data_IF_640406911748
#
_entry.id   IF_640406911748
#
_cell.length_a   1.000
_cell.length_b   1.000
_cell.length_c   1.000
_cell.angle_alpha   90.00
_cell.angle_beta   90.00
_cell.angle_gamma   90.00
#
_symmetry.space_group_name_H-M   'P 1'
#
loop_
_entity.id
_entity.type
_entity.pdbx_description
1 polymer ?
#
# COMPACT_ATOMS: atom_id res chain seq x y z
N UNK A 1 -36.09 5.97 -22.58
CA UNK A 1 -35.12 7.29 -21.85
C UNK A 1 -33.36 6.94 -21.42
N UNK A 2 -33.71 5.63 -20.60
CA UNK A 2 -32.22 5.16 -19.98
C UNK A 2 -31.14 5.33 -21.02
N UNK A 3 -31.07 5.32 -21.95
CA UNK A 3 -30.32 4.63 -23.55
C UNK A 3 -30.12 5.84 -24.13
N UNK A 4 -31.09 7.12 -23.73
CA UNK A 4 -30.77 8.61 -24.41
C UNK A 4 -29.46 9.21 -23.68
N UNK A 5 -29.50 8.90 -22.23
CA UNK A 5 -28.68 9.78 -21.00
C UNK A 5 -27.16 8.76 -21.53
N UNK A 6 -27.40 7.68 -21.61
CA UNK A 6 -26.15 6.78 -21.65
C UNK A 6 -25.02 7.53 -22.90
N UNK A 7 -25.86 7.97 -23.63
CA UNK A 7 -24.94 8.17 -24.96
C UNK A 7 -24.38 10.17 -25.07
N UNK A 8 -25.58 10.72 -24.30
CA UNK A 8 -24.91 12.03 -24.48
C UNK A 8 -24.24 12.43 -23.33
N UNK A 9 -23.79 11.93 -22.32
CA UNK A 9 -23.17 11.64 -21.15
C UNK A 9 -21.45 11.91 -22.11
N UNK A 10 -21.05 10.90 -22.86
CA UNK A 10 -19.81 11.34 -23.69
C UNK A 10 -19.67 12.27 -24.01
N UNK A 11 -20.61 12.40 -25.10
CA UNK A 11 -20.61 13.75 -26.04
C UNK A 11 -20.44 15.38 -25.39
N UNK A 12 -20.94 15.01 -24.28
CA UNK A 12 -20.99 16.21 -23.12
C UNK A 12 -19.44 16.54 -22.88
N UNK A 13 -19.02 15.16 -22.28
CA UNK A 13 -17.24 15.40 -21.80
C UNK A 13 -16.53 15.38 -23.13
N UNK A 14 -16.83 15.18 -24.21
CA UNK A 14 -15.76 15.87 -25.42
C UNK A 14 -16.32 16.99 -25.83
N UNK A 15 -17.29 17.87 -25.64
CA UNK A 15 -17.53 19.00 -25.94
C UNK A 15 -16.80 19.41 -24.85
N UNK A 16 -16.95 19.76 -23.67
CA UNK A 16 -16.17 19.96 -22.79
C UNK A 16 -14.71 20.30 -22.95
N UNK A 17 -14.19 19.07 -23.12
CA UNK A 17 -12.56 18.76 -23.35
C UNK A 17 -12.13 19.92 -25.04
N UNK A 18 -12.96 19.54 -25.62
CA UNK A 18 -12.85 20.51 -27.04
C UNK A 18 -12.93 21.90 -26.34
N UNK A 19 -13.54 22.68 -25.67
CA UNK A 19 -13.56 24.17 -25.31
C UNK A 19 -12.37 23.91 -24.26
N UNK A 20 -11.85 23.23 -23.33
CA UNK A 20 -10.75 23.47 -22.78
C UNK A 20 -9.44 23.50 -23.08
N UNK A 21 -9.65 22.62 -24.97
CA UNK A 21 -8.42 22.80 -25.52
C UNK A 21 -7.87 23.92 -26.57
N UNK A 22 -9.45 24.52 -27.15
CA UNK A 22 -9.39 25.94 -27.86
C UNK A 22 -9.28 27.30 -26.65
N UNK A 23 -10.03 27.16 -25.53
CA UNK A 23 -9.59 28.43 -24.47
C UNK A 23 -8.03 27.97 -24.11
N UNK A 24 -7.37 26.86 -23.61
CA UNK A 24 -6.11 26.87 -23.32
C UNK A 24 -5.31 27.09 -25.37
N UNK A 25 -5.77 26.78 -26.41
CA UNK A 25 -5.20 27.67 -27.48
C UNK A 25 -4.95 29.18 -27.76
N UNK A 26 -6.51 29.28 -27.55
CA UNK A 26 -6.32 31.05 -27.47
C UNK A 26 -5.48 31.74 -26.53
N UNK A 27 -5.21 31.34 -25.20
CA UNK A 27 -4.72 31.32 -24.40
C UNK A 27 -2.66 31.72 -24.31
N UNK A 28 -2.71 30.77 -25.35
CA UNK A 28 -1.24 30.65 -25.89
C UNK A 28 -1.30 32.01 -26.72
N UNK A 29 -1.87 32.01 -27.85
CA UNK A 29 -1.66 33.00 -28.13
C UNK A 29 -1.88 34.08 -28.49
N UNK A 30 -2.69 34.46 -26.93
CA UNK A 30 -2.90 35.98 -26.39
C UNK A 30 -1.72 36.07 -25.81
N UNK A 31 -0.80 35.30 -25.50
CA UNK A 31 0.66 35.47 -24.63
C UNK A 31 1.86 35.45 -25.82
N UNK A 32 2.05 34.77 -26.79
CA UNK A 32 2.63 34.97 -27.90
C UNK A 32 2.44 36.35 -28.29
N UNK A 33 1.15 36.88 -28.88
CA UNK A 33 1.27 38.32 -29.16
C UNK A 33 1.12 39.49 -27.98
N UNK A 34 1.35 39.30 -26.98
CA UNK A 34 1.99 40.26 -25.78
C UNK A 34 3.48 40.00 -26.01
N UNK A 35 4.07 39.23 -25.84
CA UNK A 35 5.29 38.79 -26.43
C UNK A 35 6.02 39.50 -27.74
N UNK A 36 5.30 39.28 -29.17
CA UNK A 36 5.41 40.01 -30.19
C UNK A 36 5.65 41.66 -30.16
N UNK A 37 4.49 42.47 -28.85
CA UNK A 37 4.53 44.03 -28.60
C UNK A 37 5.78 44.56 -27.94
N UNK A 38 6.14 43.81 -27.58
CA UNK A 38 7.70 44.42 -26.59
C UNK A 38 8.94 44.43 -27.47
N UNK A 39 9.57 46.02 -27.24
CA UNK A 39 10.74 45.89 -27.68
C UNK A 39 12.01 44.77 -27.59
N UNK A 40 12.38 44.40 -28.99
CA UNK A 40 13.63 43.67 -29.08
C UNK A 40 14.87 43.56 -28.08
N UNK A 41 14.97 44.68 -27.33
CA UNK A 41 15.98 44.20 -26.21
C UNK A 41 14.96 44.29 -25.25
N UNK A 42 14.19 44.41 -24.73
CA UNK A 42 13.91 44.25 -23.29
C UNK A 42 13.20 42.48 -23.57
N UNK A 43 12.50 42.23 -24.62
CA UNK A 43 11.98 40.54 -24.98
C UNK A 43 13.03 39.60 -23.78
N UNK A 44 13.82 39.88 -24.40
CA UNK A 44 14.75 38.90 -23.93
C UNK A 44 14.82 38.55 -22.68
N UNK A 45 15.05 39.55 -21.60
CA UNK A 45 14.97 39.55 -20.12
C UNK A 45 13.66 39.16 -19.86
N UNK A 46 12.64 39.94 -20.24
CA UNK A 46 11.16 39.38 -20.07
C UNK A 46 10.98 38.10 -20.45
N UNK A 47 10.89 37.54 -21.36
CA UNK A 47 11.01 36.32 -21.65
C UNK A 47 11.88 35.03 -20.83
N UNK A 48 13.03 35.35 -20.58
CA UNK A 48 13.82 34.60 -19.50
C UNK A 48 13.16 34.68 -18.39
N UNK A 49 12.65 35.74 -17.57
CA UNK A 49 11.85 36.13 -16.24
C UNK A 49 10.88 35.28 -16.12
N UNK A 50 9.62 35.27 -17.10
CA UNK A 50 8.40 34.52 -17.62
C UNK A 50 8.72 33.10 -17.54
N UNK A 51 9.68 32.52 -17.97
CA UNK A 51 9.54 30.74 -18.15
C UNK A 51 10.49 30.80 -16.71
N UNK A 52 11.25 31.48 -16.17
CA UNK A 52 11.52 31.31 -15.07
C UNK A 52 10.40 31.21 -13.91
N UNK A 53 9.43 31.93 -13.88
CA UNK A 53 8.05 31.78 -13.25
C UNK A 53 7.62 30.99 -13.33
N UNK A 54 7.17 30.51 -14.53
CA UNK A 54 6.52 29.53 -15.10
C UNK A 54 7.14 27.99 -14.29
N UNK A 55 8.53 28.12 -14.77
CA UNK A 55 8.80 26.29 -14.46
C UNK A 55 8.83 26.53 -13.12
N UNK A 56 9.10 27.61 -12.28
CA UNK A 56 9.11 27.51 -10.62
C UNK A 56 7.65 26.88 -10.26
N UNK A 57 6.40 27.71 -10.86
CA UNK A 57 4.99 27.21 -10.58
C UNK A 57 4.86 26.07 -10.97
N UNK A 58 5.22 25.26 -12.36
CA UNK A 58 5.30 24.26 -12.24
C UNK A 58 5.91 23.02 -11.50
N UNK A 59 7.09 23.31 -11.21
CA UNK A 59 7.92 22.79 -10.66
C UNK A 59 7.40 22.37 -9.00
N UNK A 60 7.18 23.52 -8.47
CA UNK A 60 5.80 23.38 -7.29
C UNK A 60 4.81 22.84 -7.23
N UNK A 61 3.90 22.93 -8.34
CA UNK A 61 2.27 22.34 -8.06
C UNK A 61 2.72 21.06 -8.40
N UNK A 62 3.66 20.24 -9.05
CA UNK A 62 4.42 18.94 -9.17
C UNK A 62 5.12 18.77 -8.31
N UNK A 63 6.02 19.12 -7.34
CA UNK A 63 6.26 19.05 -5.84
C UNK A 63 4.76 18.64 -5.17
N UNK A 64 4.19 19.74 -4.81
CA UNK A 64 2.80 19.53 -3.81
C UNK A 64 2.32 18.52 -4.23
N UNK A 65 1.67 18.22 -5.24
CA UNK A 65 0.70 16.84 -5.51
C UNK A 65 1.32 15.52 -4.87
N UNK A 66 2.79 15.38 -5.22
CA UNK A 66 3.74 14.16 -4.74
C UNK A 66 3.77 13.73 -2.87
N UNK A 67 3.98 15.19 -2.60
CA UNK A 67 3.83 15.63 -1.12
C UNK A 67 2.56 15.17 -0.59
N UNK A 68 1.93 15.75 -0.77
CA UNK A 68 0.59 15.58 -0.99
C UNK A 68 0.09 14.47 -0.56
N UNK A 69 0.62 12.94 -1.16
CA UNK A 69 0.29 11.88 -1.48
C UNK A 69 1.22 10.96 -0.28
N UNK A 70 2.30 11.35 -0.21
CA UNK A 70 3.39 10.66 0.70
C UNK A 70 2.91 11.29 2.12
N UNK A 71 1.83 12.74 2.57
CA UNK A 71 1.59 12.57 3.34
C UNK A 71 0.50 11.70 4.36
N UNK A 72 -0.26 11.38 2.76
CA UNK A 72 -1.42 10.97 3.01
C UNK A 72 -0.96 9.75 3.90
N UNK A 73 -0.11 8.77 3.00
CA UNK A 73 0.73 7.35 3.26
C UNK A 73 1.14 7.37 4.29
N UNK A 74 1.80 8.28 4.78
CA UNK A 74 2.54 8.71 6.04
C UNK A 74 1.88 8.75 7.40
N UNK A 75 0.89 9.50 7.31
CA UNK A 75 -0.48 9.19 8.07
C UNK A 75 -1.25 8.19 8.42
N UNK A 76 -1.32 7.53 7.38
CA UNK A 76 -2.46 6.26 7.64
C UNK A 76 -1.13 5.49 7.57
N UNK A 77 -0.01 5.12 7.48
CA UNK A 77 1.31 4.23 8.10
C UNK A 77 1.45 4.74 9.72
N UNK A 78 1.35 5.41 10.14
CA UNK A 78 1.37 5.94 11.38
C UNK A 78 0.19 5.20 12.04
N UNK A 79 -0.97 5.77 11.82
CA UNK A 79 -1.71 4.41 12.28
C UNK A 79 -1.87 2.76 12.36
N UNK A 80 -1.41 2.35 10.85
CA UNK A 80 -1.14 1.32 11.01
C UNK A 80 -0.36 0.07 11.95
N UNK A 81 0.77 1.06 11.84
CA UNK A 81 2.05 0.73 12.74
C UNK A 81 1.35 0.33 13.98
N UNK A 82 1.14 0.55 14.64
CA UNK A 82 0.36 0.29 16.00
C UNK A 82 -0.46 -1.14 16.16
N UNK A 83 -1.04 -1.20 15.13
CA UNK A 83 -2.32 -2.50 15.28
C UNK A 83 -1.38 -3.75 14.67
N UNK A 84 -0.12 -3.58 13.78
CA UNK A 84 0.18 -4.64 12.92
C UNK A 84 1.45 -5.16 14.40
N UNK A 85 1.76 -4.19 14.95
CA UNK A 85 3.09 -4.48 15.98
C UNK A 85 2.32 -5.03 16.85
N UNK A 86 1.01 -4.77 17.35
CA UNK A 86 -0.25 -5.66 18.82
C UNK A 86 -0.28 -6.93 17.87
N UNK A 87 -0.74 -7.07 16.68
CA UNK A 87 -0.92 -8.87 15.93
C UNK A 87 0.32 -9.44 16.32
N UNK A 88 1.54 -8.74 15.71
CA UNK A 88 2.89 -9.47 15.70
C UNK A 88 3.05 -10.20 17.07
N UNK A 89 2.92 -9.11 17.95
CA UNK A 89 3.38 -9.43 19.49
C UNK A 89 2.52 -10.23 20.20
N UNK A 90 1.42 -10.58 19.12
CA UNK A 90 0.04 -11.65 19.96
C UNK A 90 0.70 -12.84 19.69
N UNK A 91 0.92 -12.52 18.18
CA UNK A 91 1.38 -14.09 17.44
C UNK A 91 2.77 -14.34 18.15
N UNK A 92 3.38 -14.02 18.34
CA UNK A 92 5.06 -14.03 18.94
C UNK A 92 5.14 -14.84 20.45
N UNK A 93 3.54 -13.98 21.41
CA UNK A 93 3.38 -14.21 23.16
C UNK A 93 2.96 -15.59 22.67
N UNK A 94 2.00 -15.66 21.97
CA UNK A 94 1.39 -17.51 21.81
C UNK A 94 2.13 -18.31 21.41
N UNK A 95 3.44 -18.50 20.29
CA UNK A 95 4.16 -18.86 19.58
C UNK A 95 6.11 -19.40 20.69
N UNK A 96 6.21 -18.06 21.67
CA UNK A 96 6.95 -18.12 22.55
C UNK A 96 6.83 -18.30 24.04
N UNK A 97 5.60 -18.27 24.72
CA UNK A 97 5.02 -18.11 26.04
C UNK A 97 5.95 -18.81 26.66
N UNK A 98 5.93 -20.23 26.44
CA UNK A 98 6.43 -21.46 27.30
C UNK A 98 8.05 -21.24 27.53
N UNK A 99 8.81 -20.90 26.03
CA UNK A 99 10.16 -20.74 26.38
C UNK A 99 10.75 -19.63 26.99
N UNK A 100 9.76 -18.42 26.96
CA UNK A 100 10.31 -17.04 27.73
C UNK A 100 9.79 -17.33 28.96
N UNK A 101 8.69 -18.52 29.50
CA UNK A 101 8.85 -18.15 30.57
C UNK A 101 7.23 -17.13 31.21
N UNK A 102 6.83 -17.11 30.16
CA UNK A 102 5.29 -15.83 30.12
C UNK A 102 4.36 -17.41 30.34
N UNK A 103 2.95 -16.56 30.60
CA UNK A 103 1.64 -17.47 30.86
C UNK A 103 1.15 -17.10 29.50
N UNK A 104 1.02 -18.14 28.64
CA UNK A 104 -0.47 -18.13 27.53
C UNK A 104 -1.38 -16.82 27.91
N UNK A 105 -1.90 -16.42 26.75
CA UNK A 105 -3.00 -15.62 26.64
C UNK A 105 -4.07 -16.62 27.46
N UNK A 106 -5.76 -15.88 28.52
CA UNK A 106 -6.25 -15.88 28.44
C UNK A 106 -7.38 -16.21 27.19
N UNK A 107 -8.45 -17.01 27.59
CA UNK A 107 -9.65 -16.87 26.48
C UNK A 107 -10.08 -15.41 26.55
N UNK A 108 -10.69 -14.92 27.56
CA UNK A 108 -10.51 -13.26 27.70
C UNK A 108 -9.72 -12.67 26.92
N UNK A 109 -8.18 -12.70 27.32
CA UNK A 109 -7.32 -11.97 26.46
C UNK A 109 -7.16 -12.29 24.89
N UNK A 110 -7.81 -13.20 24.79
CA UNK A 110 -7.78 -13.87 22.91
C UNK A 110 -9.19 -13.25 22.59
N UNK A 111 -10.16 -13.46 23.04
CA UNK A 111 -11.28 -13.05 22.81
C UNK A 111 -11.30 -11.15 22.63
N UNK A 112 -10.54 -11.25 23.61
CA UNK A 112 -10.39 -9.14 23.41
C UNK A 112 -9.73 -8.76 22.48
N UNK A 113 -9.01 -9.46 22.08
CA UNK A 113 -7.81 -9.31 21.04
C UNK A 113 -8.10 -9.09 19.62
N UNK A 114 -9.04 -10.42 19.57
CA UNK A 114 -9.60 -10.37 18.17
C UNK A 114 -10.75 -9.36 17.91
N UNK A 115 -11.57 -8.99 19.16
CA UNK A 115 -12.28 -7.84 18.75
C UNK A 115 -11.88 -6.41 18.53
N UNK A 116 -10.53 -6.41 19.64
CA UNK A 116 -9.91 -5.48 18.75
C UNK A 116 -9.31 -5.35 17.82
N UNK A 117 -8.96 -5.79 17.25
CA UNK A 117 -8.18 -5.88 16.18
C UNK A 117 -9.23 -5.92 15.16
N UNK A 118 -10.09 -6.72 15.17
CA UNK A 118 -11.45 -6.27 14.10
C UNK A 118 -11.48 -5.16 13.66
N UNK A 119 -11.98 -4.51 14.95
CA UNK A 119 -12.46 -3.15 14.66
C UNK A 119 -11.51 -2.07 13.98
N UNK A 120 -10.02 -2.39 14.53
CA UNK A 120 -9.23 -1.47 13.88
C UNK A 120 -8.92 -1.78 12.62
N UNK A 121 -8.53 -3.02 12.05
CA UNK A 121 -8.57 -3.47 10.50
C UNK A 121 -10.20 -3.41 9.61
N UNK A 122 -10.88 -2.86 10.72
CA UNK A 122 -12.52 -2.62 9.69
C UNK A 122 -12.08 -0.56 9.31
N UNK A 123 -10.87 0.07 10.35
CA UNK A 123 -11.21 1.04 10.13
C UNK A 123 -9.61 1.63 9.22
N UNK A 124 -8.90 0.89 9.16
CA UNK A 124 -7.42 1.25 8.75
C UNK A 124 -6.73 -0.26 7.70
N UNK A 125 -7.43 -1.42 8.16
CA UNK A 125 -6.88 -2.55 7.95
C UNK A 125 -6.91 -2.34 5.46
N UNK A 126 -5.98 -2.42 5.10
CA UNK A 126 -6.59 -2.97 3.64
C UNK A 126 -6.56 -3.77 3.16
N UNK A 127 -7.53 -3.77 1.98
CA UNK A 127 -8.29 -5.33 1.24
C UNK A 127 -7.63 -6.32 1.74
N UNK A 128 -6.16 -6.40 1.18
CA UNK A 128 -5.67 -7.99 1.33
C UNK A 128 -5.12 -8.32 2.96
N UNK A 129 -4.76 -6.87 3.66
CA UNK A 129 -4.36 -6.92 5.25
C UNK A 129 -6.53 -7.94 5.83
N UNK A 130 -7.34 -7.44 5.56
CA UNK A 130 -8.45 -7.68 5.95
C UNK A 130 -8.84 -9.61 5.73
N UNK A 131 -8.53 -9.91 4.10
CA UNK A 131 -8.59 -10.99 3.62
C UNK A 131 -7.28 -12.10 4.57
N UNK A 132 -6.19 -11.45 4.95
CA UNK A 132 -5.35 -12.41 5.52
C UNK A 132 -5.60 -12.40 6.49
N UNK A 133 -5.84 -11.37 7.47
CA UNK A 133 -6.92 -11.76 8.68
C UNK A 133 -7.58 -12.77 8.97
N UNK A 134 -8.95 -13.10 8.03
CA UNK A 134 -9.80 -13.47 7.47
C UNK A 134 -9.41 -14.92 7.71
N UNK A 135 -8.61 -15.21 6.48
CA UNK A 135 -7.76 -16.52 6.42
C UNK A 135 -7.17 -17.06 7.61
N UNK A 136 -6.53 -16.61 8.54
CA UNK A 136 -5.85 -16.81 9.95
C UNK A 136 -7.03 -17.11 10.45
N UNK A 137 -8.06 -16.29 11.06
CA UNK A 137 -9.28 -16.79 11.99
C UNK A 137 -9.92 -17.92 11.49
N UNK A 138 -10.04 -18.32 10.24
CA UNK A 138 -10.57 -19.57 9.62
C UNK A 138 -10.23 -20.85 9.88
N UNK A 139 -8.25 -20.44 9.93
CA UNK A 139 -7.41 -21.53 10.26
C UNK A 139 -7.38 -22.05 11.32
N UNK A 140 -7.48 -21.03 12.64
CA UNK A 140 -7.63 -21.24 13.90
C UNK A 140 -8.56 -21.92 14.09
N UNK A 141 -9.97 -21.95 13.81
CA UNK A 141 -10.82 -22.25 13.49
C UNK A 141 -11.04 -24.00 13.78
N UNK A 142 -10.41 -24.55 12.26
CA UNK A 142 -10.34 -25.90 11.52
C UNK A 142 -9.07 -26.51 12.41
N UNK A 143 -8.00 -25.73 12.56
CA UNK A 143 -6.87 -26.56 13.29
C UNK A 143 -7.29 -27.57 14.16
N UNK A 144 -8.11 -27.62 15.30
CA UNK A 144 -8.61 -28.22 16.04
C UNK A 144 -8.81 -29.83 15.25
N UNK A 145 -9.56 -29.69 14.29
CA UNK A 145 -9.97 -30.83 13.81
C UNK A 145 -9.36 -31.58 12.45
N UNK A 146 -8.22 -30.82 11.85
CA UNK A 146 -7.48 -31.10 10.89
C UNK A 146 -6.54 -31.05 11.07
N UNK A 147 -5.69 -30.67 12.53
CA UNK A 147 -4.43 -30.87 12.35
C UNK A 147 -3.35 -30.43 11.49
N UNK A 148 -3.96 -29.58 10.63
CA UNK A 148 -2.94 -29.10 9.33
C UNK A 148 -2.15 -27.77 9.70
N UNK A 149 -1.18 -28.12 10.70
CA UNK A 149 0.28 -27.12 10.70
C UNK A 149 0.65 -26.63 9.96
N UNK A 150 1.08 -27.43 8.40
CA UNK A 150 1.62 -26.81 7.45
C UNK A 150 0.75 -25.73 6.93
N UNK A 151 -0.40 -25.63 6.55
CA UNK A 151 -1.68 -24.45 6.04
C UNK A 151 -1.34 -24.07 7.45
N UNK A 152 -1.79 -23.67 8.65
CA UNK A 152 -1.27 -23.14 9.51
C UNK A 152 0.11 -21.63 9.37
N UNK A 153 0.79 -22.72 9.68
CA UNK A 153 1.93 -21.42 9.44
C UNK A 153 2.24 -21.50 7.86
N UNK A 154 1.57 -21.79 6.66
CA UNK A 154 1.54 -20.78 5.59
C UNK A 154 0.44 -19.41 5.65
N UNK A 155 -0.65 -19.74 6.19
CA UNK A 155 -1.38 -19.27 6.46
C UNK A 155 -1.03 -17.76 7.64
N UNK A 156 -0.44 -17.93 8.80
CA UNK A 156 0.73 -16.97 9.64
C UNK A 156 1.36 -16.11 8.59
N UNK A 157 2.20 -17.02 7.86
CA UNK A 157 3.25 -16.34 7.05
C UNK A 157 2.56 -15.59 5.53
N UNK A 158 1.54 -15.78 5.44
CA UNK A 158 0.59 -14.96 4.39
C UNK A 158 0.28 -13.66 4.78
N UNK A 159 0.04 -13.41 6.33
CA UNK A 159 -0.40 -12.73 7.20
C UNK A 159 0.53 -11.69 7.41
N UNK A 160 2.02 -12.04 7.33
CA UNK A 160 3.40 -11.25 8.04
C UNK A 160 3.68 -10.93 6.35
N UNK A 161 3.23 -11.15 5.28
CA UNK A 161 3.42 -10.84 3.88
C UNK A 161 2.83 -9.92 3.83
N UNK A 162 1.55 -10.16 4.21
CA UNK A 162 0.20 -8.60 3.59
C UNK A 162 0.62 -7.68 5.13
N UNK A 163 0.87 -7.66 5.79
CA UNK A 163 1.44 -6.37 6.64
C UNK A 163 2.79 -5.75 5.94
N UNK A 164 3.60 -6.78 5.64
CA UNK A 164 5.09 -6.23 5.28
C UNK A 164 4.26 -5.61 3.62
N UNK A 165 3.65 -5.80 2.88
CA UNK A 165 3.10 -5.42 1.55
C UNK A 165 2.61 -3.96 1.88
N UNK A 166 1.59 -4.08 2.53
CA UNK A 166 0.69 -2.56 3.28
C UNK A 166 2.06 -2.01 3.54
N UNK A 167 2.60 -2.14 5.00
CA UNK A 167 3.92 -1.13 4.98
C UNK A 167 4.68 -0.88 3.73
N UNK A 168 4.43 -1.33 2.63
CA UNK A 168 5.47 -0.90 1.53
C UNK A 168 7.07 -1.01 1.17
N UNK A 169 7.01 -2.75 1.66
CA UNK A 169 7.90 -3.59 1.43
C UNK A 169 7.55 -4.46 0.21
N UNK A 170 8.58 -4.24 -1.05
CA UNK A 170 8.40 -5.40 -1.89
C UNK A 170 9.22 -6.50 -2.29
N UNK A 171 7.77 -7.17 -2.49
CA UNK A 171 8.19 -9.15 -2.08
C UNK A 171 8.99 -9.57 -3.15
N UNK A 172 9.87 -9.08 -4.12
CA UNK A 172 10.69 -9.72 -5.01
C UNK A 172 11.97 -10.53 -4.43
N UNK A 173 12.31 -10.65 -3.41
CA UNK A 173 13.21 -11.78 -2.86
C UNK A 173 12.80 -12.47 -1.72
N UNK A 174 11.78 -12.27 -1.28
CA UNK A 174 11.34 -13.43 0.52
C UNK A 174 10.03 -14.10 -0.55
N UNK A 175 10.63 -15.48 -0.68
CA UNK A 175 9.97 -16.55 -0.65
C UNK A 175 9.27 -17.05 0.81
N UNK A 176 8.27 -18.41 0.60
CA UNK A 176 7.43 -18.89 1.41
C UNK A 176 8.36 -19.78 2.16
N UNK A 177 8.35 -19.33 3.64
CA UNK A 177 9.30 -20.06 4.61
C UNK A 177 10.45 -18.93 5.10
N UNK A 178 10.77 -18.16 4.08
CA UNK A 178 11.96 -17.59 4.48
C UNK A 178 11.53 -16.53 6.06
N UNK A 179 10.47 -15.78 6.48
CA UNK A 179 9.93 -15.50 7.42
C UNK A 179 9.95 -16.31 8.73
N UNK A 180 9.47 -17.17 8.29
CA UNK A 180 9.04 -18.31 9.39
C UNK A 180 10.28 -19.46 9.60
N UNK A 181 11.57 -19.37 8.68
CA UNK A 181 12.56 -19.54 9.23
C UNK A 181 13.46 -18.63 10.29
N UNK A 182 12.62 -17.39 10.65
CA UNK A 182 13.29 -16.56 11.73
C UNK A 182 12.90 -16.98 12.89
N UNK A 183 11.73 -17.96 13.18
CA UNK A 183 11.88 -18.33 14.53
C UNK A 183 11.42 -19.51 14.64
N UNK A 184 11.42 -20.41 13.46
CA UNK A 184 10.97 -21.48 13.32
C UNK A 184 12.05 -23.05 13.09
N UNK A 185 13.06 -23.66 13.31
CA UNK A 185 14.52 -24.19 13.09
C UNK A 185 14.23 -24.86 11.98
N UNK A 186 13.02 -25.69 12.04
CA UNK A 186 12.65 -27.16 10.90
C UNK A 186 11.78 -26.49 10.23
N UNK A 187 11.79 -25.42 9.44
CA UNK A 187 10.31 -24.94 8.66
C UNK A 187 10.75 -25.51 7.34
N UNK A 188 12.01 -26.59 6.95
CA UNK A 188 12.15 -27.04 5.99
C UNK A 188 11.29 -28.37 6.12
N UNK A 189 11.22 -28.87 7.21
CA UNK A 189 9.89 -29.59 7.08
C UNK A 189 9.01 -29.54 6.55
N UNK A 190 8.25 -28.48 6.84
CA UNK A 190 6.68 -28.15 6.29
C UNK A 190 7.07 -27.29 5.01
N UNK A 191 8.09 -27.14 4.40
CA UNK A 191 8.06 -26.38 3.01
C UNK A 191 9.35 -26.70 2.57
N UNK A 192 9.12 -27.74 1.79
CA UNK A 192 10.62 -28.54 1.21
C UNK A 192 11.33 -27.72 -0.13
N UNK A 193 10.83 -26.82 -0.61
CA UNK A 193 10.83 -25.96 -1.43
C UNK A 193 12.08 -25.02 -1.56
N UNK A 194 12.50 -24.87 0.22
CA UNK A 194 13.61 -24.27 1.09
C UNK A 194 14.69 -25.02 0.52
N UNK A 195 14.63 -26.39 0.36
CA UNK A 195 15.84 -27.01 0.36
C UNK A 195 16.29 -27.12 -1.01
N UNK A 196 15.53 -27.03 -1.79
CA UNK A 196 15.77 -26.68 -3.54
C UNK A 196 16.63 -24.85 -3.52
N UNK A 197 16.31 -24.08 -3.23
CA UNK A 197 16.34 -22.94 -3.42
C UNK A 197 17.81 -22.40 -2.60
N UNK A 198 18.07 -23.04 -1.65
CA UNK A 198 19.31 -22.77 -0.89
C UNK A 198 20.92 -23.61 -1.70
N UNK A 199 20.43 -24.90 -2.44
CA UNK A 199 21.34 -25.71 -2.91
C UNK A 199 21.50 -24.47 -4.64
N UNK A 200 20.42 -23.94 -5.26
CA UNK A 200 20.43 -23.12 -6.30
C UNK A 200 21.40 -21.44 -6.05
N UNK A 201 21.28 -21.01 -4.74
CA UNK A 201 22.28 -19.77 -4.74
C UNK A 201 23.61 -20.20 -4.50
N UNK A 202 23.81 -21.23 -3.94
CA UNK A 202 25.23 -22.09 -3.64
C UNK A 202 25.94 -22.86 -4.31
N UNK A 203 25.94 -22.67 -5.83
CA UNK A 203 26.21 -22.81 -7.35
C UNK A 203 26.51 -21.58 -8.59
#
# INVERSE_FOLDING_TARGET
>A
MKNFIKVMQPIFGLVILGLLVWGGYELLVAVALLFKSVDPKLGAGMLAASATVLVSVVSVLFSKKQEHKVDIENQLREKKIPIYENIIEFIFLITFSEKLGKAQPTEKEMIAFFADTTRDLVIWGSKDIIKAFGDFKEMLGTLAENGDTAGMLATVEDFLFAIRKDLGHKHTKVRRGDILRLYINDVDVYFPQLNKASQQDAA
#
